data_IF_012501793922
#
_entry.id   IF_012501793922
#
_cell.length_a   1.000
_cell.length_b   1.000
_cell.length_c   1.000
_cell.angle_alpha   90.00
_cell.angle_beta   90.00
_cell.angle_gamma   90.00
#
_symmetry.space_group_name_H-M   'P 1'
#
loop_
_entity.id
_entity.type
_entity.pdbx_description
1 polymer ?
#
# COMPACT_ATOMS: atom_id res chain seq x y z
N UNK A 1 3.56 9.83 -36.54
CA UNK A 1 4.21 11.32 -35.80
C UNK A 1 5.09 11.04 -34.94
N UNK A 2 6.12 12.05 -34.02
CA UNK A 2 7.14 10.85 -33.03
C UNK A 2 6.19 11.34 -31.92
N UNK A 3 6.66 10.52 -31.48
CA UNK A 3 6.08 9.52 -29.92
C UNK A 3 6.01 10.60 -28.74
N UNK A 4 5.34 11.96 -28.32
CA UNK A 4 5.30 12.81 -27.25
C UNK A 4 5.75 11.88 -26.15
N UNK A 5 6.59 12.11 -25.20
CA UNK A 5 7.14 11.60 -23.86
C UNK A 5 6.36 12.86 -23.28
N UNK A 6 5.25 12.37 -22.53
CA UNK A 6 5.28 13.23 -21.18
C UNK A 6 5.93 13.16 -19.76
N UNK A 7 6.26 14.22 -19.31
CA UNK A 7 7.15 13.68 -18.45
C UNK A 7 6.11 14.47 -16.92
N UNK A 8 6.45 13.69 -15.91
CA UNK A 8 5.90 14.42 -14.63
C UNK A 8 6.86 14.66 -13.51
N UNK A 9 7.07 15.95 -12.92
CA UNK A 9 7.70 15.79 -11.74
C UNK A 9 7.02 16.12 -10.54
N UNK A 10 7.10 15.37 -9.39
CA UNK A 10 6.77 15.14 -8.43
C UNK A 10 7.81 15.21 -7.10
N UNK A 11 7.35 15.30 -5.97
CA UNK A 11 8.22 15.35 -4.79
C UNK A 11 8.52 14.18 -4.41
N UNK A 12 9.92 14.20 -4.13
CA UNK A 12 10.88 12.74 -3.85
C UNK A 12 10.39 12.58 -2.27
N UNK A 13 9.70 11.61 -2.07
CA UNK A 13 10.48 11.09 -0.58
C UNK A 13 11.26 10.09 -0.39
N UNK A 14 12.13 9.87 0.28
CA UNK A 14 12.99 8.25 -0.03
C UNK A 14 12.58 7.56 0.65
N UNK A 15 11.95 7.14 1.70
CA UNK A 15 11.07 6.18 2.79
C UNK A 15 9.69 5.65 1.97
N UNK A 16 9.38 4.69 1.70
CA UNK A 16 7.66 3.81 1.90
C UNK A 16 7.79 3.21 3.45
N UNK A 17 5.92 2.97 3.28
CA UNK A 17 5.81 2.54 4.49
C UNK A 17 5.88 1.12 4.48
N UNK A 18 6.28 0.29 3.69
CA UNK A 18 6.94 -1.24 3.63
C UNK A 18 8.57 -0.83 3.89
N UNK A 19 9.38 0.00 3.44
CA UNK A 19 10.84 0.45 4.29
C UNK A 19 10.60 0.41 5.48
N UNK A 20 9.95 1.16 6.00
CA UNK A 20 9.49 1.46 7.48
C UNK A 20 8.98 0.21 8.44
N UNK A 21 8.46 -0.61 7.79
CA UNK A 21 7.74 -1.59 8.48
C UNK A 21 8.82 -2.88 8.36
N UNK A 22 9.35 -2.63 6.72
CA UNK A 22 10.60 -3.94 7.16
C UNK A 22 11.81 -3.27 8.32
N UNK A 23 12.02 -2.52 8.40
CA UNK A 23 13.22 -1.72 8.80
C UNK A 23 12.71 -2.19 10.49
N UNK A 24 11.62 -2.53 11.01
CA UNK A 24 11.25 -2.71 12.27
C UNK A 24 11.02 -4.00 12.87
N UNK A 25 10.98 -4.81 11.57
CA UNK A 25 11.56 -6.81 11.92
C UNK A 25 12.85 -6.71 11.60
N UNK A 26 13.84 -5.95 11.00
CA UNK A 26 14.90 -6.19 11.07
C UNK A 26 15.50 -5.66 12.66
N UNK A 27 14.95 -4.85 13.05
CA UNK A 27 15.19 -3.98 14.45
C UNK A 27 15.00 -4.69 15.43
N UNK A 28 14.19 -6.31 15.15
CA UNK A 28 13.54 -7.03 16.61
C UNK A 28 12.20 -5.81 17.21
N UNK A 29 11.73 -5.03 16.62
CA UNK A 29 10.46 -4.82 16.85
C UNK A 29 9.68 -4.73 15.56
N UNK A 30 9.37 -5.60 15.88
CA UNK A 30 7.93 -5.74 14.46
C UNK A 30 6.53 -4.96 14.75
N UNK A 31 6.34 -5.14 16.24
CA UNK A 31 5.34 -3.98 16.06
C UNK A 31 5.06 -2.89 16.98
N UNK A 32 4.55 -1.72 16.37
CA UNK A 32 4.45 -0.44 16.80
C UNK A 32 4.33 -0.93 18.81
N UNK A 33 4.39 0.38 19.32
CA UNK A 33 3.74 0.90 20.52
C UNK A 33 2.30 0.89 20.03
N UNK A 34 1.31 0.99 21.40
CA UNK A 34 -0.41 1.64 20.80
C UNK A 34 -0.17 2.41 20.58
N UNK A 35 0.65 3.82 21.26
CA UNK A 35 0.15 5.06 20.72
C UNK A 35 0.36 5.31 18.93
N UNK A 36 2.04 4.72 18.42
CA UNK A 36 1.95 5.25 17.80
C UNK A 36 1.28 4.18 16.47
N UNK A 37 1.14 3.15 16.98
CA UNK A 37 -0.37 2.37 16.10
C UNK A 37 -1.75 3.15 16.03
N UNK A 38 -2.00 3.69 16.97
CA UNK A 38 -3.09 4.61 16.90
C UNK A 38 -3.09 5.12 15.96
N UNK A 39 -1.98 6.37 15.68
CA UNK A 39 -1.52 6.99 15.01
C UNK A 39 -1.57 6.90 13.56
N UNK A 40 -0.79 6.03 13.84
CA UNK A 40 -0.71 4.89 11.90
C UNK A 40 -1.95 4.76 11.39
N UNK A 41 -2.91 4.27 12.03
CA UNK A 41 -4.12 3.87 11.97
C UNK A 41 -4.97 5.93 11.22
N UNK A 42 -5.20 6.61 12.22
CA UNK A 42 -5.51 7.49 11.88
C UNK A 42 -5.10 8.48 10.96
N UNK A 43 -3.80 8.20 10.72
CA UNK A 43 -3.16 9.01 9.65
C UNK A 43 -3.56 8.21 7.59
N UNK A 44 -3.89 6.82 8.09
CA UNK A 44 -3.83 6.33 6.99
C UNK A 44 -5.54 6.47 6.74
N UNK A 45 -5.86 6.10 7.55
CA UNK A 45 -7.68 6.85 7.46
C UNK A 45 -7.99 8.13 6.63
N UNK A 46 -7.39 8.85 7.73
CA UNK A 46 -7.43 10.44 7.07
C UNK A 46 -6.92 10.45 5.55
N UNK A 47 -5.94 9.79 5.29
CA UNK A 47 -5.58 9.63 3.98
C UNK A 47 -6.31 8.93 2.64
N UNK A 48 -7.12 8.57 3.31
CA UNK A 48 -8.09 7.94 2.24
C UNK A 48 -9.64 8.40 2.33
N UNK A 49 -9.91 9.29 3.11
CA UNK A 49 -10.65 9.57 3.50
C UNK A 49 -10.85 11.18 2.75
N UNK A 50 -9.53 11.85 2.58
CA UNK A 50 -8.87 13.02 1.78
C UNK A 50 -9.05 12.34 0.18
N UNK A 51 -8.76 11.36 -0.25
CA UNK A 51 -9.03 11.05 -1.45
C UNK A 51 -10.35 10.69 -2.07
N UNK A 52 -10.95 10.26 -1.02
CA UNK A 52 -12.96 9.66 -1.40
C UNK A 52 -13.40 10.64 -1.52
N UNK A 53 -13.38 12.15 -0.62
CA UNK A 53 -14.13 13.21 -0.16
C UNK A 53 -13.52 14.84 -0.37
N UNK A 54 -11.94 14.62 -0.86
CA UNK A 54 -11.74 15.92 -1.47
C UNK A 54 -11.06 15.53 -2.83
N UNK A 55 -10.78 14.56 -3.33
CA UNK A 55 -10.33 14.42 -4.32
C UNK A 55 -10.96 13.54 -5.39
N UNK A 56 -12.20 13.09 -4.73
CA UNK A 56 -13.39 12.05 -5.56
C UNK A 56 -12.98 11.32 -6.10
N UNK A 57 -11.59 10.82 -5.48
CA UNK A 57 -11.45 9.31 -5.74
C UNK A 57 -11.35 8.17 -5.18
N UNK A 58 -10.83 6.80 -5.57
CA UNK A 58 -10.39 5.75 -5.21
C UNK A 58 -8.85 5.39 -5.50
N UNK A 59 -8.37 5.01 -4.77
CA UNK A 59 -7.28 4.78 -4.75
C UNK A 59 -7.38 3.38 -5.12
N UNK A 60 -6.35 3.53 -6.76
CA UNK A 60 -6.49 2.01 -7.19
C UNK A 60 -5.45 0.74 -6.88
N UNK A 61 -4.60 1.49 -6.45
CA UNK A 61 -3.05 0.53 -5.95
C UNK A 61 -2.37 1.12 -4.43
N UNK A 62 -3.21 0.98 -3.59
CA UNK A 62 -2.86 0.92 -2.42
C UNK A 62 -2.25 -0.30 -1.35
N UNK A 63 -1.32 0.14 -1.48
CA UNK A 63 0.06 -1.10 -0.58
C UNK A 63 1.10 -0.33 0.16
N UNK A 64 2.25 -0.87 1.13
CA UNK A 64 2.65 -0.18 1.74
C UNK A 64 3.87 0.49 1.06
N UNK A 65 3.91 -0.41 0.04
CA UNK A 65 5.11 0.00 -1.04
C UNK A 65 4.97 1.38 -1.87
N UNK A 66 3.20 1.78 -1.89
CA UNK A 66 3.25 2.45 -2.70
C UNK A 66 2.56 3.97 -1.59
N UNK A 67 2.62 3.98 -0.50
CA UNK A 67 2.62 4.64 0.49
C UNK A 67 3.96 4.89 1.12
N UNK A 68 4.11 6.34 0.86
CA UNK A 68 5.67 7.52 0.77
C UNK A 68 5.48 7.88 2.25
N UNK A 69 6.30 8.10 3.28
CA UNK A 69 6.82 8.48 4.25
C UNK A 69 7.43 9.76 4.30
N UNK A 70 6.56 10.82 4.66
CA UNK A 70 7.30 11.92 5.01
C UNK A 70 7.67 12.58 6.46
N UNK A 71 9.34 12.36 6.45
CA UNK A 71 10.01 12.55 8.05
C UNK A 71 9.81 14.13 8.31
N UNK A 72 8.95 13.94 9.15
CA UNK A 72 8.96 15.69 10.13
C UNK A 72 9.63 15.00 11.52
N UNK A 73 9.99 16.45 12.03
CA UNK A 73 10.58 16.29 13.56
C UNK A 73 9.68 15.85 14.55
N UNK A 74 8.34 15.76 14.29
CA UNK A 74 7.59 15.32 14.82
C UNK A 74 7.06 14.60 14.18
N UNK A 75 5.35 13.35 14.58
CA UNK A 75 4.78 12.34 13.83
C UNK A 75 5.12 12.02 12.21
N UNK A 76 5.11 10.72 11.46
CA UNK A 76 5.45 10.55 10.40
C UNK A 76 3.81 11.13 9.47
N UNK A 77 4.09 11.76 8.11
CA UNK A 77 3.20 11.94 7.38
C UNK A 77 3.21 10.75 6.06
N UNK A 78 1.71 10.13 5.82
CA UNK A 78 1.68 8.99 4.47
C UNK A 78 0.91 9.88 3.38
N UNK A 79 2.02 9.61 2.39
CA UNK A 79 1.53 10.32 1.05
C UNK A 79 1.55 9.22 -0.03
N UNK A 80 0.12 9.03 -0.85
CA UNK A 80 -0.11 7.95 -1.71
C UNK A 80 1.20 7.87 -3.17
N UNK A 81 1.95 7.40 -3.54
CA UNK A 81 2.70 7.69 -4.46
C UNK A 81 2.64 7.35 -5.74
N UNK A 82 1.48 6.56 -5.69
CA UNK A 82 1.11 5.88 -7.59
C UNK A 82 -0.28 6.35 -7.73
N UNK A 83 -0.71 7.04 -8.87
CA UNK A 83 -1.97 7.34 -9.53
C UNK A 83 -2.33 6.62 -10.80
N UNK A 84 -1.40 5.26 -11.31
CA UNK A 84 -1.52 4.78 -12.29
C UNK A 84 -2.37 3.46 -12.36
N UNK A 85 -3.32 3.33 -10.85
CA UNK A 85 -3.04 2.02 -10.99
C UNK A 85 -4.11 0.73 -11.08
N UNK A 86 -4.63 1.19 -12.46
CA UNK A 86 -5.41 0.50 -13.63
C UNK A 86 -4.91 0.25 -15.00
N UNK A 87 -4.03 1.40 -15.63
CA UNK A 87 -3.31 2.43 -16.61
C UNK A 87 -2.18 1.36 -16.89
N UNK A 88 -1.40 0.87 -16.11
CA UNK A 88 0.04 0.59 -16.25
C UNK A 88 -0.19 -1.18 -16.38
N UNK A 89 -0.61 -1.99 -17.01
CA UNK A 89 -0.18 -3.04 -17.23
C UNK A 89 -0.01 -3.09 -19.01
N UNK A 90 0.86 -2.29 -18.74
CA UNK A 90 2.08 -2.39 -20.17
C UNK A 90 3.68 -2.18 -19.56
N UNK A 91 3.80 -3.92 -20.07
CA UNK A 91 4.71 -4.43 -20.49
C UNK A 91 6.03 -4.83 -19.86
N UNK A 92 6.65 -3.48 -18.75
CA UNK A 92 7.33 -3.51 -17.74
C UNK A 92 7.11 -3.86 -16.16
N UNK A 93 6.43 -4.25 -15.83
CA UNK A 93 6.02 -4.96 -14.10
C UNK A 93 5.77 -6.66 -14.44
N UNK A 94 6.71 -6.98 -13.50
CA UNK A 94 7.16 -8.64 -13.42
C UNK A 94 5.62 -9.10 -13.10
N UNK A 95 5.71 -10.23 -13.35
CA UNK A 95 4.65 -11.14 -12.32
C UNK A 95 4.60 -11.53 -10.57
N UNK A 96 5.56 -11.34 -10.70
CA UNK A 96 5.76 -11.27 -9.26
C UNK A 96 5.56 -10.09 -8.62
N UNK A 97 5.85 -8.75 -9.36
CA UNK A 97 5.00 -7.26 -8.91
C UNK A 97 3.69 -7.50 -8.74
N UNK A 98 3.26 -7.66 -9.55
CA UNK A 98 1.73 -8.21 -10.02
C UNK A 98 1.09 -8.73 -8.62
N UNK A 99 1.97 -9.77 -8.33
CA UNK A 99 1.26 -10.73 -7.18
C UNK A 99 1.46 -10.30 -6.13
N UNK A 100 2.48 -9.88 -5.91
CA UNK A 100 2.85 -8.50 -4.40
C UNK A 100 1.88 -8.05 -4.30
N UNK A 101 1.20 -7.26 -5.25
CA UNK A 101 0.02 -6.44 -5.42
C UNK A 101 -1.21 -7.00 -4.91
N UNK A 102 -1.22 -8.30 -5.42
CA UNK A 102 -2.64 -8.81 -5.35
C UNK A 102 -2.83 -9.10 -4.11
N UNK A 103 -2.23 -9.17 -2.92
CA UNK A 103 -1.97 -9.58 -2.06
C UNK A 103 -2.58 -8.41 -0.86
N UNK A 104 -2.90 -7.41 -1.50
CA UNK A 104 -3.65 -6.29 -0.87
C UNK A 104 -4.94 -5.43 -1.61
N UNK A 105 -5.53 -6.68 -2.61
CA UNK A 105 -6.91 -6.28 -3.33
C UNK A 105 -7.69 -6.64 -2.83
N UNK A 106 -9.05 -5.50 -2.67
CA UNK A 106 -10.56 -6.61 -2.08
C UNK A 106 -10.72 -7.55 -3.44
N UNK A 107 -11.53 -8.37 -2.46
CA UNK A 107 -12.49 -9.59 -3.24
C UNK A 107 -13.51 -8.46 -4.75
N UNK A 108 -14.08 -7.39 -4.83
CA UNK A 108 -14.05 -6.66 -5.79
C UNK A 108 -13.46 -6.59 -6.40
N UNK A 109 -12.05 -5.99 -6.63
CA UNK A 109 -10.55 -5.73 -7.50
C UNK A 109 -10.02 -7.60 -8.29
N UNK A 110 -10.51 -8.45 -7.51
CA UNK A 110 -10.08 -9.40 -8.54
C UNK A 110 -11.60 -9.87 -9.98
N UNK A 111 -12.60 -9.25 -9.54
CA UNK A 111 -13.45 -9.41 -10.53
C UNK A 111 -13.87 -7.86 -11.27
N UNK A 112 -12.70 -7.15 -11.17
CA UNK A 112 -12.26 -5.54 -12.04
C UNK A 112 -13.27 -4.96 -11.64
N UNK A 113 -13.98 -4.76 -10.74
CA UNK A 113 -14.84 -4.03 -9.64
C UNK A 113 -13.85 -2.67 -9.05
N UNK A 114 -14.46 -1.65 -8.99
CA UNK A 114 -13.78 -0.60 -7.91
C UNK A 114 -14.62 0.20 -7.06
N UNK A 115 -15.60 -0.51 -6.05
CA UNK A 115 -16.66 0.25 -5.44
C UNK A 115 -15.75 1.14 -3.60
N UNK A 116 -16.54 2.11 -3.75
CA UNK A 116 -16.26 2.80 -2.49
C UNK A 116 -15.81 2.58 -1.38
N UNK A 117 -16.24 1.23 -0.86
CA UNK A 117 -15.33 0.16 -0.19
C UNK A 117 -14.01 -0.05 0.00
N UNK A 118 -13.47 -0.35 -1.66
CA UNK A 118 -12.82 -1.32 -2.04
C UNK A 118 -11.32 -0.66 -1.00
N UNK A 119 -10.86 0.31 -1.05
CA UNK A 119 -9.76 1.32 -0.36
C UNK A 119 -9.84 0.75 1.06
N UNK A 120 -10.58 0.41 1.75
CA UNK A 120 -11.26 0.36 3.50
C UNK A 120 -10.62 -1.30 3.32
N UNK A 121 -10.89 -1.94 2.54
CA UNK A 121 -10.76 -3.47 2.77
C UNK A 121 -8.83 -3.47 2.58
N UNK A 122 -8.54 -2.94 1.55
CA UNK A 122 -7.04 -2.79 1.06
C UNK A 122 -6.37 -1.89 3.01
N UNK A 123 -6.51 -1.34 3.20
CA UNK A 123 -6.33 -0.22 4.78
C UNK A 123 -6.25 -1.95 6.28
N UNK A 124 -7.54 -2.36 6.29
CA UNK A 124 -7.76 -3.59 6.36
C UNK A 124 -5.98 -4.42 6.66
N UNK A 125 -6.17 -4.82 5.22
CA UNK A 125 -5.12 -5.78 4.95
C UNK A 125 -3.62 -5.18 5.10
N UNK A 126 -3.28 -3.53 5.14
CA UNK A 126 -2.17 -2.85 5.63
C UNK A 126 -2.12 -2.78 7.26
N UNK A 127 -2.91 -2.48 8.11
CA UNK A 127 -3.35 -2.47 9.31
C UNK A 127 -3.21 -3.71 10.09
N UNK A 128 -3.69 -5.07 9.35
CA UNK A 128 -3.02 -6.08 9.94
C UNK A 128 -1.54 -6.37 10.08
N UNK A 129 -0.99 -6.06 8.95
CA UNK A 129 0.73 -6.03 8.90
C UNK A 129 1.12 -5.15 10.10
N UNK A 130 0.76 -4.35 10.02
CA UNK A 130 0.99 -3.19 11.80
C UNK A 130 0.88 -3.96 12.66
N UNK A 131 -0.08 -4.35 12.93
CA UNK A 131 -0.16 -4.72 14.42
C UNK A 131 0.21 -6.29 14.51
N UNK A 132 0.70 -7.32 13.44
CA UNK A 132 1.34 -8.49 13.76
C UNK A 132 2.61 -8.30 13.44
N UNK A 133 3.10 -7.30 12.75
CA UNK A 133 4.43 -7.40 12.24
C UNK A 133 4.71 -8.04 10.76
N UNK A 134 3.21 -8.85 10.15
CA UNK A 134 3.84 -9.74 8.88
C UNK A 134 2.08 -9.57 7.80
N UNK A 135 2.42 -9.58 7.06
CA UNK A 135 1.18 -9.28 6.07
C UNK A 135 0.39 -10.58 6.40
N UNK A 136 -1.05 -10.19 5.96
CA UNK A 136 -2.44 -11.69 5.86
C UNK A 136 -2.09 -12.24 5.47
N UNK A 137 -1.99 -12.19 4.16
CA UNK A 137 -1.25 -13.13 2.62
C UNK A 137 -0.23 -12.74 2.82
N UNK A 138 0.60 -14.34 2.22
CA UNK A 138 2.03 -14.21 1.25
C UNK A 138 1.71 -15.29 0.50
N UNK A 139 2.84 -14.91 -0.04
CA UNK A 139 3.20 -15.21 -2.05
C UNK A 139 4.12 -16.59 -1.47
N UNK A 140 2.81 -18.21 -1.76
CA UNK A 140 3.80 -19.28 -1.28
C UNK A 140 4.82 -19.35 -2.73
N UNK A 141 5.78 -21.02 -2.36
CA UNK A 141 6.90 -21.11 -3.30
C UNK A 141 6.35 -21.41 -4.39
N UNK A 142 4.86 -22.10 -4.41
CA UNK A 142 3.91 -22.32 -5.89
C UNK A 142 3.59 -21.21 -6.41
N UNK A 143 4.03 -19.92 -5.78
CA UNK A 143 3.47 -18.64 -6.21
C UNK A 143 1.98 -18.53 -5.73
N UNK A 144 1.19 -19.35 -5.51
CA UNK A 144 -0.25 -19.35 -4.82
C UNK A 144 -0.18 -18.42 -3.91
N UNK A 145 -1.32 -17.35 -3.45
CA UNK A 145 -1.45 -16.73 -2.36
C UNK A 145 -2.54 -17.15 -0.94
N UNK A 146 -1.88 -17.47 -0.15
CA UNK A 146 -2.07 -18.14 0.95
C UNK A 146 -2.21 -17.33 2.73
N UNK A 147 -3.24 -17.50 3.31
CA UNK A 147 -3.35 -17.31 4.36
C UNK A 147 -2.53 -18.07 5.33
N UNK A 148 -1.67 -19.18 5.07
CA UNK A 148 -1.40 -20.15 5.93
C UNK A 148 0.21 -20.07 6.16
N UNK A 149 0.46 -19.23 6.24
CA UNK A 149 2.19 -18.91 6.74
C UNK A 149 2.45 -19.25 8.03
N UNK A 150 0.84 -19.98 8.67
CA UNK A 150 0.72 -20.43 10.08
C UNK A 150 0.61 -21.85 10.22
N UNK A 151 0.99 -22.69 9.65
CA UNK A 151 1.55 -23.88 9.74
C UNK A 151 3.08 -24.45 10.16
#
# INVERSE_FOLDING_TARGET
GPSVCGWVAMEYLPETFEDLLSRRLRDGKPRQDRKQTERTVRELADLLDFWQTRIDRNPLDLKPANILVRRSAGPHEFVVADFGGIARFTASQSYRDFQITALYMAPEQIVHQNLKATPWWTLGLILYQVFTGRPLYVLGDDALITDEAWT
#
